data_IF_615278974016
#
_entry.id   IF_615278974016
#
_cell.length_a   1.000
_cell.length_b   1.000
_cell.length_c   1.000
_cell.angle_alpha   90.00
_cell.angle_beta   90.00
_cell.angle_gamma   90.00
#
_symmetry.space_group_name_H-M   'P 1'
#
loop_
_entity.id
_entity.type
_entity.pdbx_description
1 polymer ?
#
# COMPACT_ATOMS: atom_id res chain seq x y z
N UNK A 1 13.42 -26.65 70.47
CA UNK A 1 12.56 -25.59 69.69
C UNK A 1 13.19 -24.99 68.65
N UNK A 2 12.89 -25.22 67.45
CA UNK A 2 13.16 -24.99 65.92
C UNK A 2 13.14 -23.69 65.52
N UNK A 3 13.25 -22.64 65.72
CA UNK A 3 12.07 -21.59 65.26
C UNK A 3 12.50 -21.10 63.41
N UNK A 4 11.52 -21.82 62.86
CA UNK A 4 11.00 -21.19 61.44
C UNK A 4 11.50 -20.24 61.10
N UNK A 5 12.45 -19.68 60.37
CA UNK A 5 12.58 -18.07 59.72
C UNK A 5 11.82 -18.05 58.78
N UNK A 6 10.26 -17.39 58.71
CA UNK A 6 10.13 -17.82 57.53
C UNK A 6 10.73 -16.10 56.42
N UNK A 7 11.40 -16.44 55.46
CA UNK A 7 11.39 -15.41 54.78
C UNK A 7 10.52 -14.95 53.87
N UNK A 8 9.86 -13.77 54.26
CA UNK A 8 9.20 -12.83 53.24
C UNK A 8 9.60 -12.54 52.36
N UNK A 9 9.58 -13.42 51.30
CA UNK A 9 9.58 -12.58 49.51
C UNK A 9 9.31 -11.41 49.70
N UNK A 10 10.25 -10.04 49.73
CA UNK A 10 9.53 -9.13 49.09
C UNK A 10 9.35 -8.70 47.64
N UNK A 11 7.69 -8.91 47.88
CA UNK A 11 7.14 -8.85 45.91
C UNK A 11 7.97 -7.26 45.76
N UNK A 12 8.90 -7.49 44.89
CA UNK A 12 9.18 -5.87 43.96
C UNK A 12 7.92 -4.98 43.80
N UNK A 13 7.71 -4.48 44.41
CA UNK A 13 6.53 -3.01 43.72
C UNK A 13 6.84 -2.31 42.16
N UNK A 14 6.66 -2.96 41.38
CA UNK A 14 6.87 -2.47 40.03
C UNK A 14 6.60 -1.10 40.00
N UNK A 15 7.32 0.10 39.62
CA UNK A 15 6.75 1.16 39.66
C UNK A 15 6.23 1.21 38.17
N UNK A 16 5.45 2.03 37.82
CA UNK A 16 4.91 2.40 36.63
C UNK A 16 5.61 2.23 35.21
N UNK A 17 6.44 2.76 35.37
CA UNK A 17 7.66 3.28 34.79
C UNK A 17 8.07 1.85 34.04
N UNK A 18 8.46 1.00 35.37
CA UNK A 18 9.11 -0.43 35.03
C UNK A 18 8.31 -1.01 34.09
N UNK A 19 6.87 -0.96 34.56
CA UNK A 19 5.45 -1.96 33.79
C UNK A 19 5.72 -1.20 32.79
N UNK A 20 5.67 0.04 32.27
CA UNK A 20 5.90 0.70 30.52
C UNK A 20 7.15 0.32 30.09
N UNK A 21 7.83 0.18 30.48
CA UNK A 21 9.30 0.02 30.17
C UNK A 21 9.28 -1.50 29.43
N UNK A 22 8.64 -2.30 30.33
CA UNK A 22 8.58 -3.80 30.02
C UNK A 22 7.75 -4.35 28.63
N UNK A 23 6.34 -3.65 29.17
CA UNK A 23 5.31 -3.47 27.36
C UNK A 23 5.39 -3.04 26.86
N UNK A 24 6.23 -1.79 26.45
CA UNK A 24 7.32 -1.05 25.26
C UNK A 24 8.22 -2.10 24.82
N UNK A 25 8.71 -3.32 25.49
CA UNK A 25 10.18 -4.33 24.90
C UNK A 25 9.06 -5.17 24.34
N UNK A 26 7.47 -5.59 24.80
CA UNK A 26 7.51 -6.57 24.30
C UNK A 26 6.98 -6.83 22.85
N UNK A 27 7.66 -7.71 21.97
CA UNK A 27 7.06 -8.15 20.62
C UNK A 27 5.64 -8.25 20.38
N UNK A 28 4.92 -8.00 19.26
CA UNK A 28 3.66 -8.62 18.98
C UNK A 28 3.94 -8.55 17.44
N UNK A 29 2.72 -9.67 16.69
CA UNK A 29 3.18 -9.21 14.88
C UNK A 29 3.07 -8.02 14.90
N UNK A 30 2.00 -7.03 15.48
CA UNK A 30 1.91 -5.91 14.62
C UNK A 30 3.13 -4.76 14.52
N UNK A 31 3.85 -4.96 15.87
CA UNK A 31 5.23 -4.70 15.95
C UNK A 31 6.10 -5.20 15.17
N UNK A 32 6.17 -6.28 14.94
CA UNK A 32 7.49 -6.87 13.89
C UNK A 32 6.86 -6.46 12.56
N UNK A 33 5.57 -6.58 12.23
CA UNK A 33 5.61 -6.45 10.82
C UNK A 33 5.90 -5.08 10.51
N UNK A 34 5.39 -3.81 11.27
CA UNK A 34 5.61 -2.34 11.22
C UNK A 34 7.28 -1.84 10.99
N UNK A 35 8.06 -2.89 12.19
CA UNK A 35 9.51 -2.97 11.66
C UNK A 35 9.89 -3.66 10.50
N UNK A 36 9.26 -4.48 9.90
CA UNK A 36 9.47 -4.54 8.75
C UNK A 36 9.60 -3.40 7.44
N UNK A 37 8.14 -3.30 7.71
CA UNK A 37 7.96 -1.47 6.89
C UNK A 37 8.61 -0.65 7.24
N UNK A 38 9.46 -0.50 8.51
CA UNK A 38 10.55 0.66 8.67
C UNK A 38 12.07 0.53 7.99
N UNK A 39 12.12 -0.28 7.86
CA UNK A 39 13.43 -1.22 6.78
C UNK A 39 12.91 -0.85 5.61
N UNK A 40 11.74 -1.39 5.08
CA UNK A 40 11.36 -1.05 3.51
C UNK A 40 11.10 -0.20 2.82
N UNK A 41 10.75 0.64 3.66
CA UNK A 41 10.21 2.02 2.89
C UNK A 41 11.58 2.78 3.07
N UNK A 42 12.08 3.44 2.08
CA UNK A 42 12.79 4.46 1.55
C UNK A 42 12.67 6.02 2.32
N UNK A 43 12.43 6.15 3.31
CA UNK A 43 11.93 7.26 4.09
C UNK A 43 12.58 8.42 4.02
N UNK A 44 13.63 8.97 3.24
CA UNK A 44 14.46 9.78 3.15
C UNK A 44 14.29 10.57 1.75
N UNK A 45 14.32 9.48 0.62
CA UNK A 45 13.56 9.60 -0.36
C UNK A 45 11.83 9.82 -0.73
N UNK A 46 11.01 9.86 -0.08
CA UNK A 46 9.69 10.24 -0.10
C UNK A 46 9.66 11.46 0.69
N UNK A 47 10.75 11.75 1.70
CA UNK A 47 10.39 12.98 2.15
C UNK A 47 11.14 14.09 1.00
N UNK A 48 12.49 13.61 0.32
CA UNK A 48 12.63 14.33 -0.36
C UNK A 48 11.30 14.50 -1.93
N UNK A 49 10.68 13.79 -2.05
CA UNK A 49 9.76 13.96 -3.07
C UNK A 49 8.84 14.25 -2.66
N UNK A 50 8.66 15.03 -1.42
CA UNK A 50 6.96 15.73 -0.99
C UNK A 50 7.24 17.08 -0.39
N UNK A 51 8.75 17.29 0.06
CA UNK A 51 9.14 18.42 0.70
C UNK A 51 8.77 19.44 -0.29
N UNK A 52 9.13 19.54 -1.75
CA UNK A 52 8.72 20.92 -2.42
C UNK A 52 7.14 21.16 -2.65
N UNK A 53 6.27 19.89 -2.12
CA UNK A 53 4.74 20.37 -1.33
C UNK A 53 4.27 20.70 -0.56
N UNK A 54 5.19 20.56 0.24
CA UNK A 54 4.84 20.80 1.90
C UNK A 54 5.06 22.29 2.33
N UNK A 55 3.83 22.57 3.00
CA UNK A 55 4.51 24.09 3.78
C UNK A 55 5.57 24.15 4.84
N UNK A 56 6.04 25.10 3.71
CA UNK A 56 7.37 25.61 4.61
C UNK A 56 7.08 26.60 5.97
N UNK A 57 5.75 26.55 6.55
CA UNK A 57 6.09 27.07 7.87
C UNK A 57 6.37 29.00 7.96
N UNK A 58 6.33 29.44 6.74
CA UNK A 58 6.52 30.67 6.89
C UNK A 58 5.22 31.81 7.34
N UNK A 59 4.12 31.48 7.52
CA UNK A 59 3.16 32.63 8.55
C UNK A 59 2.64 30.91 9.67
N UNK A 60 2.06 31.38 10.20
CA UNK A 60 0.91 30.56 11.53
C UNK A 60 1.72 29.51 12.04
N UNK A 61 0.77 28.59 12.57
CA UNK A 61 1.31 27.19 13.15
C UNK A 61 2.69 26.52 12.69
N UNK A 62 3.63 26.08 12.71
CA UNK A 62 5.08 25.38 12.61
C UNK A 62 4.14 23.82 11.81
N UNK A 63 4.62 23.46 10.62
CA UNK A 63 4.07 22.60 10.07
C UNK A 63 4.60 21.02 11.28
N UNK A 64 4.02 19.84 11.19
CA UNK A 64 4.60 18.60 11.69
C UNK A 64 5.82 18.54 10.79
N UNK A 65 6.37 17.59 11.44
CA UNK A 65 7.48 16.68 11.10
C UNK A 65 6.94 16.13 9.66
N UNK A 66 7.62 16.18 8.17
CA UNK A 66 7.29 15.64 7.13
C UNK A 66 7.06 14.09 7.43
N UNK A 67 8.13 13.37 7.80
CA UNK A 67 8.21 11.96 8.34
C UNK A 67 7.19 11.57 8.94
N UNK A 68 6.84 12.08 9.88
CA UNK A 68 5.86 11.48 11.12
C UNK A 68 4.53 11.61 9.95
N UNK A 69 4.39 12.42 9.28
CA UNK A 69 3.17 12.71 8.36
C UNK A 69 2.84 11.59 7.07
N UNK A 70 4.59 11.05 6.66
CA UNK A 70 4.36 10.50 6.08
C UNK A 70 3.82 8.56 6.84
N UNK A 71 4.71 8.54 7.75
CA UNK A 71 4.65 7.42 8.40
C UNK A 71 2.59 7.29 8.97
N UNK A 72 2.42 8.56 9.20
CA UNK A 72 0.81 8.34 9.28
C UNK A 72 0.04 7.97 7.97
N UNK A 73 0.30 8.31 7.21
CA UNK A 73 -0.14 7.83 5.80
C UNK A 73 -0.07 6.77 5.41
N UNK A 74 1.59 6.11 5.54
CA UNK A 74 1.49 4.18 5.56
C UNK A 74 0.80 4.13 6.48
N UNK A 75 0.33 4.00 7.78
CA UNK A 75 -0.42 3.50 8.79
C UNK A 75 -2.07 3.68 8.30
N UNK A 76 -2.36 4.47 7.40
CA UNK A 76 -4.07 4.89 7.17
C UNK A 76 -4.15 3.86 6.00
N UNK A 77 -3.14 3.69 4.96
CA UNK A 77 -3.04 2.27 3.60
C UNK A 77 -2.86 1.10 4.57
N UNK A 78 -1.95 0.53 5.80
CA UNK A 78 -1.80 -0.29 5.89
C UNK A 78 -3.21 -1.19 6.56
N UNK A 79 -3.92 -0.25 7.10
CA UNK A 79 -4.79 -0.74 7.96
C UNK A 79 -6.06 0.03 7.77
N UNK A 80 -6.43 0.70 6.73
CA UNK A 80 -7.63 1.49 6.15
C UNK A 80 -8.06 2.28 7.09
N UNK A 81 -7.24 3.07 7.54
CA UNK A 81 -7.77 4.03 8.77
C UNK A 81 -8.42 5.45 7.92
N UNK A 82 -9.52 5.96 8.23
CA UNK A 82 -9.83 7.24 7.91
C UNK A 82 -8.69 8.26 8.79
N UNK A 83 -9.26 9.66 8.71
CA UNK A 83 -7.85 10.31 8.66
C UNK A 83 -7.97 10.75 10.39
N UNK A 84 -9.51 10.97 11.15
CA UNK A 84 -9.21 10.74 12.94
C UNK A 84 -9.64 9.59 13.87
N UNK A 85 -9.85 8.72 12.24
CA UNK A 85 -9.50 6.93 12.61
C UNK A 85 -7.80 6.94 13.51
N UNK A 86 -7.13 7.03 12.62
CA UNK A 86 -5.69 7.17 12.29
C UNK A 86 -4.63 7.92 13.73
N UNK A 87 -5.40 9.08 14.03
CA UNK A 87 -5.70 10.17 14.86
C UNK A 87 -5.50 8.94 15.88
N UNK A 88 -6.74 8.77 16.30
CA UNK A 88 -7.09 7.59 17.61
C UNK A 88 -6.28 6.55 17.78
N UNK A 89 -6.43 5.91 16.70
CA UNK A 89 -5.30 4.66 17.30
C UNK A 89 -4.00 4.79 17.13
N UNK A 90 -3.17 5.72 16.35
CA UNK A 90 -1.53 6.25 17.03
C UNK A 90 -1.95 6.59 18.72
N UNK A 91 -2.78 7.11 19.06
CA UNK A 91 -3.07 7.39 20.55
C UNK A 91 -3.12 6.11 21.43
N UNK A 92 -3.97 5.33 21.07
CA UNK A 92 -4.24 4.49 21.77
C UNK A 92 -3.20 2.94 21.75
N UNK A 93 -2.80 2.65 20.45
CA UNK A 93 -2.01 2.24 20.10
C UNK A 93 -0.23 2.21 20.37
N UNK A 94 0.32 1.40 20.78
CA UNK A 94 1.51 1.34 21.26
C UNK A 94 3.13 1.52 20.08
N UNK A 95 2.19 0.09 19.74
CA UNK A 95 2.95 -0.01 18.28
C UNK A 95 2.94 1.13 17.21
N UNK A 96 1.59 1.92 17.01
CA UNK A 96 1.65 2.80 16.30
C UNK A 96 2.19 4.22 16.76
N UNK A 97 2.35 4.38 17.84
CA UNK A 97 3.17 5.89 18.42
C UNK A 97 4.70 5.28 18.56
N UNK A 98 4.88 4.28 18.31
CA UNK A 98 6.44 3.96 18.32
C UNK A 98 6.88 4.32 17.23
N UNK A 99 5.50 3.43 16.14
CA UNK A 99 6.41 3.43 14.11
C UNK A 99 6.04 5.14 14.09
N UNK A 100 5.48 5.84 14.43
CA UNK A 100 5.59 7.33 14.15
C UNK A 100 6.53 7.89 15.49
N UNK A 101 6.87 7.57 16.12
CA UNK A 101 7.77 8.55 16.53
C UNK A 101 7.39 9.33 17.80
N UNK A 102 6.43 8.96 18.22
CA UNK A 102 5.41 9.84 18.86
C UNK A 102 5.35 9.70 20.61
N UNK A 103 5.95 10.06 21.33
CA UNK A 103 5.67 10.17 22.62
C UNK A 103 4.53 10.30 23.69
N UNK A 104 3.78 11.51 23.03
CA UNK A 104 2.54 12.18 23.59
C UNK A 104 1.56 12.17 23.04
N UNK A 105 0.53 12.32 23.11
CA UNK A 105 -1.21 12.74 22.19
C UNK A 105 -1.07 13.82 21.59
N UNK A 106 -0.26 15.02 21.79
CA UNK A 106 -0.09 16.91 21.47
C UNK A 106 1.32 16.54 20.16
N UNK A 107 1.84 15.60 20.27
CA UNK A 107 2.68 15.71 18.90
C UNK A 107 1.86 14.59 18.06
N UNK A 108 1.07 14.08 17.76
CA UNK A 108 -0.34 13.43 16.73
C UNK A 108 -1.24 14.48 16.26
N UNK A 109 -0.93 14.57 15.03
CA UNK A 109 -1.56 15.60 14.42
C UNK A 109 -3.31 15.11 14.37
N UNK A 110 -3.88 16.14 14.34
CA UNK A 110 -5.37 16.40 14.07
C UNK A 110 -6.07 15.47 13.01
N UNK A 111 -7.34 15.06 12.65
CA UNK A 111 -7.74 14.49 11.35
C UNK A 111 -7.67 15.42 10.43
N UNK A 112 -8.35 16.91 10.43
CA UNK A 112 -8.19 17.78 9.61
C UNK A 112 -6.36 18.06 8.92
N UNK A 113 -5.58 18.11 9.77
CA UNK A 113 -4.66 17.93 9.42
C UNK A 113 -3.82 17.16 8.67
N UNK A 114 -4.24 15.63 9.25
CA UNK A 114 -3.53 14.82 8.52
C UNK A 114 -4.54 14.59 6.95
N UNK A 115 -5.80 14.74 7.02
CA UNK A 115 -6.86 14.71 5.50
C UNK A 115 -6.10 15.91 4.62
N UNK A 116 -5.64 17.13 5.24
CA UNK A 116 -4.94 18.07 4.21
C UNK A 116 -3.50 17.64 3.33
N UNK A 117 -2.79 16.81 4.68
CA UNK A 117 -1.59 16.17 3.84
C UNK A 117 -1.71 15.44 2.84
N UNK A 118 -2.59 13.90 3.02
CA UNK A 118 -3.37 13.27 2.02
C UNK A 118 -3.64 13.75 1.09
N UNK A 119 -4.37 15.07 0.95
CA UNK A 119 -4.86 15.81 -0.05
C UNK A 119 -3.80 16.69 -0.97
N UNK A 120 -2.64 16.58 -0.39
CA UNK A 120 -1.33 17.40 -1.10
C UNK A 120 -0.52 15.95 -2.13
N UNK A 121 -0.46 14.83 -1.57
CA UNK A 121 0.03 13.96 -1.88
C UNK A 121 -0.83 13.62 -3.21
N UNK A 122 -2.27 13.53 -3.17
CA UNK A 122 -3.10 13.05 -3.95
C UNK A 122 -3.06 14.16 -5.02
N UNK A 123 -3.28 15.48 -5.11
CA UNK A 123 -3.24 16.72 -5.97
C UNK A 123 -1.76 16.54 -7.20
N UNK A 124 -0.95 15.93 -6.16
CA UNK A 124 0.21 16.16 -6.84
C UNK A 124 0.67 14.61 -7.39
N UNK A 125 -0.08 13.70 -7.55
CA UNK A 125 0.04 12.20 -7.92
C UNK A 125 1.03 11.87 -7.24
N UNK A 126 1.66 11.74 -6.03
CA UNK A 126 3.12 11.01 -5.31
C UNK A 126 2.92 9.86 -5.05
N UNK A 127 1.97 9.35 -5.15
CA UNK A 127 1.37 7.57 -4.95
C UNK A 127 2.14 6.58 -5.55
N UNK A 128 1.89 7.06 -7.21
CA UNK A 128 3.10 6.31 -8.27
C UNK A 128 4.55 6.09 -7.76
N UNK A 129 5.01 7.10 -7.35
CA UNK A 129 6.34 7.87 -7.24
C UNK A 129 6.78 6.74 -5.86
N UNK A 130 5.73 6.62 -5.06
CA UNK A 130 5.94 6.03 -3.46
C UNK A 130 5.94 4.91 -4.01
N UNK A 131 5.07 4.02 -4.85
CA UNK A 131 4.82 2.57 -5.13
C UNK A 131 6.27 1.78 -5.82
N UNK A 132 6.55 2.78 -6.71
CA UNK A 132 7.72 2.52 -7.65
C UNK A 132 9.18 2.75 -6.57
N UNK A 133 9.40 3.07 -5.77
CA UNK A 133 10.67 3.04 -4.87
C UNK A 133 10.24 1.89 -3.67
N UNK A 134 8.66 1.56 -3.35
CA UNK A 134 8.70 0.71 -2.29
C UNK A 134 9.14 -0.73 -3.43
N UNK A 135 8.66 -0.72 -4.93
CA UNK A 135 9.16 -2.45 -5.61
C UNK A 135 10.32 -1.89 -6.10
N UNK A 136 10.93 -1.16 -6.45
CA UNK A 136 12.54 -0.76 -6.49
C UNK A 136 13.42 -1.53 -5.26
N UNK A 137 13.13 -1.15 -3.90
CA UNK A 137 13.28 -1.56 -2.58
C UNK A 137 13.52 -3.41 -2.38
N UNK A 138 12.04 -3.71 -2.76
CA UNK A 138 11.42 -5.37 -3.06
C UNK A 138 12.60 -5.92 -3.56
N UNK A 139 13.19 -5.23 -5.01
CA UNK A 139 13.94 -5.54 -6.10
C UNK A 139 15.67 -5.79 -5.21
N UNK A 140 16.22 -4.65 -4.75
CA UNK A 140 17.17 -4.57 -4.00
C UNK A 140 17.43 -5.54 -2.90
N UNK A 141 16.78 -6.32 -2.34
CA UNK A 141 16.38 -6.93 -1.51
C UNK A 141 16.11 -8.59 -1.82
N UNK A 142 15.42 -8.80 -2.98
CA UNK A 142 15.89 -10.04 -3.60
C UNK A 142 14.31 -10.34 -3.30
N UNK A 143 13.47 -9.88 -2.80
CA UNK A 143 12.33 -10.84 -2.55
C UNK A 143 11.25 -10.51 -3.80
N UNK A 144 11.59 -9.98 -5.35
CA UNK A 144 10.86 -10.12 -6.53
C UNK A 144 11.95 -10.63 -7.57
N UNK A 145 11.66 -12.17 -7.81
CA UNK A 145 12.42 -12.55 -8.59
C UNK A 145 12.19 -12.25 -10.15
N UNK A 146 10.83 -11.90 -10.18
CA UNK A 146 10.72 -11.31 -11.77
C UNK A 146 10.76 -12.31 -13.25
N UNK A 147 10.40 -13.60 -12.33
CA UNK A 147 10.64 -14.92 -13.72
C UNK A 147 9.50 -15.00 -14.02
N UNK A 148 8.37 -14.55 -13.35
CA UNK A 148 6.90 -14.97 -13.74
C UNK A 148 5.81 -13.90 -13.66
N UNK A 149 5.18 -13.85 -14.37
CA UNK A 149 4.18 -12.55 -13.95
C UNK A 149 2.75 -13.13 -13.92
N UNK A 150 1.91 -12.82 -12.88
CA UNK A 150 0.29 -13.19 -12.89
C UNK A 150 -0.08 -12.18 -12.97
N UNK A 151 -1.05 -12.01 -14.24
CA UNK A 151 -1.90 -10.63 -14.58
C UNK A 151 -3.34 -10.93 -14.11
N UNK A 152 -3.68 -10.01 -13.31
CA UNK A 152 -5.43 -9.75 -12.98
C UNK A 152 -6.33 -8.47 -12.92
N UNK A 153 -7.46 -8.77 -13.26
CA UNK A 153 -7.89 -7.14 -13.07
C UNK A 153 -8.99 -7.24 -12.41
N UNK A 154 -9.12 -5.94 -11.40
CA UNK A 154 -10.28 -5.58 -10.46
C UNK A 154 -11.29 -4.58 -10.84
N UNK A 155 -12.74 -4.53 -10.87
CA UNK A 155 -13.64 -3.82 -11.17
C UNK A 155 -13.59 -2.54 -10.12
N UNK A 156 -13.07 -1.16 -9.93
CA UNK A 156 -13.54 -0.15 -9.05
C UNK A 156 -15.02 0.73 -9.84
N UNK A 157 -16.02 0.17 -9.07
CA UNK A 157 -17.35 1.19 -9.09
C UNK A 157 -16.77 2.43 -8.94
N UNK A 158 -18.21 3.23 -9.93
CA UNK A 158 -18.00 4.60 -9.58
C UNK A 158 -19.16 5.40 -9.37
N UNK A 159 -19.60 6.44 -8.82
CA UNK A 159 -20.83 6.62 -8.78
C UNK A 159 -21.96 6.70 -10.00
N UNK A 160 -22.62 6.32 -10.22
CA UNK A 160 -23.40 5.89 -11.57
C UNK A 160 -24.71 7.28 -11.09
N UNK A 161 -24.73 7.71 -10.09
CA UNK A 161 -25.97 8.58 -10.38
C UNK A 161 -25.68 9.76 -10.97
N UNK A 162 -26.49 10.78 -11.61
CA UNK A 162 -26.08 12.02 -12.06
C UNK A 162 -26.45 13.26 -10.83
N UNK A 163 -27.01 12.73 -9.78
CA UNK A 163 -27.40 13.49 -8.85
C UNK A 163 -26.58 14.61 -8.10
N UNK A 164 -25.12 14.56 -8.41
CA UNK A 164 -24.48 15.65 -8.05
C UNK A 164 -24.65 17.05 -8.50
N UNK A 165 -23.93 18.09 -7.97
CA UNK A 165 -23.90 19.71 -8.08
C UNK A 165 -23.60 19.99 -9.77
N UNK A 166 -23.00 19.03 -10.27
CA UNK A 166 -22.79 19.32 -11.63
C UNK A 166 -23.42 18.29 -12.85
N UNK A 167 -24.39 17.58 -12.07
CA UNK A 167 -25.64 16.58 -12.77
C UNK A 167 -24.71 15.41 -14.14
N UNK A 168 -23.78 15.01 -13.94
CA UNK A 168 -22.67 14.48 -14.61
C UNK A 168 -22.68 13.17 -14.04
N UNK A 169 -22.17 12.12 -15.20
CA UNK A 169 -21.49 11.05 -14.82
C UNK A 169 -19.65 11.20 -14.87
N UNK A 170 -18.89 10.61 -13.71
CA UNK A 170 -17.47 10.61 -14.58
C UNK A 170 -17.36 10.31 -15.84
N UNK A 171 -16.66 11.41 -16.82
CA UNK A 171 -16.63 11.02 -18.01
C UNK A 171 -15.61 9.82 -18.56
N UNK A 172 -14.71 10.03 -17.65
CA UNK A 172 -13.23 8.71 -17.81
C UNK A 172 -14.41 7.16 -17.45
N UNK A 173 -15.05 6.95 -16.41
CA UNK A 173 -15.67 5.98 -16.05
C UNK A 173 -16.54 5.39 -17.63
N UNK A 174 -16.85 4.01 -17.55
CA UNK A 174 -17.33 3.39 -18.63
C UNK A 174 -17.95 2.07 -17.92
N UNK A 175 -19.17 1.43 -18.46
CA UNK A 175 -20.22 0.47 -17.97
C UNK A 175 -19.49 -1.00 -18.76
N UNK A 176 -19.10 -1.39 -18.05
CA UNK A 176 -18.91 -3.38 -18.25
C UNK A 176 -19.83 -4.25 -17.46
N UNK A 177 -19.97 -5.43 -18.25
CA UNK A 177 -21.27 -6.46 -18.02
C UNK A 177 -20.07 -7.56 -17.52
N UNK A 178 -20.63 -8.00 -16.35
CA UNK A 178 -19.47 -9.19 -15.69
C UNK A 178 -20.57 -10.05 -15.62
N UNK A 179 -20.37 -11.30 -16.50
CA UNK A 179 -22.29 -12.40 -15.94
C UNK A 179 -23.25 -11.26 -16.22
N UNK A 180 -24.26 -11.62 -15.30
CA UNK A 180 -25.70 -10.77 -15.26
C UNK A 180 -25.67 -9.24 -15.30
N UNK A 181 -24.71 -9.07 -14.49
CA UNK A 181 -24.34 -7.76 -13.91
C UNK A 181 -23.57 -6.90 -14.58
N UNK A 182 -24.13 -5.08 -15.08
CA UNK A 182 -23.52 -4.08 -15.08
C UNK A 182 -22.91 -3.25 -14.22
N UNK A 183 -21.66 -2.74 -14.70
CA UNK A 183 -20.83 -2.27 -13.33
C UNK A 183 -20.18 -1.11 -14.05
N UNK A 184 -20.33 0.50 -13.63
CA UNK A 184 -19.79 1.36 -14.04
C UNK A 184 -18.95 2.13 -13.26
N UNK A 185 -17.39 2.29 -14.13
CA UNK A 185 -16.46 2.81 -13.02
C UNK A 185 -15.20 2.60 -14.04
N UNK A 186 -14.08 1.74 -13.38
CA UNK A 186 -12.95 1.56 -14.14
C UNK A 186 -12.81 -0.04 -13.55
N UNK A 187 -11.35 -0.05 -14.35
CA UNK A 187 -10.36 -1.22 -13.97
C UNK A 187 -9.19 -0.91 -13.68
N UNK A 188 -8.82 -1.72 -12.24
CA UNK A 188 -7.05 -2.24 -12.16
C UNK A 188 -7.00 -3.30 -12.48
N UNK A 189 -6.04 -3.37 -13.17
CA UNK A 189 -4.83 -4.38 -13.56
C UNK A 189 -3.66 -4.24 -13.01
N UNK A 190 -3.69 -5.40 -12.91
CA UNK A 190 -2.27 -5.77 -11.73
C UNK A 190 -1.27 -7.18 -12.16
N UNK A 191 0.36 -6.62 -12.26
CA UNK A 191 1.36 -7.39 -12.61
C UNK A 191 1.69 -7.83 -11.31
N UNK A 192 1.77 -9.22 -10.88
CA UNK A 192 2.09 -9.89 -9.69
C UNK A 192 3.47 -10.48 -9.78
N UNK A 193 4.44 -10.61 -8.91
CA UNK A 193 5.84 -11.75 -9.09
C UNK A 193 5.08 -12.94 -8.78
N UNK A 194 4.89 -13.97 -9.62
CA UNK A 194 4.88 -15.24 -9.79
C UNK A 194 5.01 -16.12 -8.60
N UNK A 195 6.91 -15.90 -8.06
CA UNK A 195 7.30 -16.49 -7.37
C UNK A 195 6.79 -15.71 -5.51
N UNK A 196 6.94 -14.38 -5.56
CA UNK A 196 6.65 -14.01 -4.66
C UNK A 196 5.40 -13.40 -3.92
N UNK A 197 4.26 -13.07 -5.28
CA UNK A 197 3.06 -12.95 -5.08
C UNK A 197 3.03 -11.43 -4.56
N UNK A 198 4.16 -11.04 -4.92
CA UNK A 198 3.83 -8.94 -4.71
C UNK A 198 3.73 -8.58 -6.03
N UNK A 199 2.75 -7.82 -5.74
CA UNK A 199 2.37 -6.87 -7.20
C UNK A 199 3.39 -5.25 -7.32
N UNK A 200 3.81 -5.87 -9.04
CA UNK A 200 5.42 -4.67 -9.09
C UNK A 200 4.76 -3.84 -10.40
N UNK A 201 3.28 -4.10 -10.57
CA UNK A 201 2.93 -3.15 -11.50
C UNK A 201 1.19 -2.55 -11.30
N UNK A 202 0.84 -1.85 -11.88
CA UNK A 202 -0.92 -1.49 -11.49
C UNK A 202 -1.11 -0.55 -12.30
N UNK A 203 -2.26 -0.64 -13.28
CA UNK A 203 -2.70 0.00 -14.33
C UNK A 203 -4.41 0.42 -14.11
N UNK A 204 -4.56 1.56 -14.58
CA UNK A 204 -6.35 1.68 -14.09
C UNK A 204 -6.63 2.06 -15.57
N UNK A 205 -7.70 1.75 -16.57
CA UNK A 205 -8.54 1.80 -17.26
C UNK A 205 -9.97 1.98 -16.98
N UNK A 206 -10.72 2.49 -17.49
CA UNK A 206 -11.70 2.56 -17.76
C UNK A 206 -12.23 0.95 -17.89
N UNK A 207 -13.40 0.83 -17.28
CA UNK A 207 -13.88 -0.50 -17.18
C UNK A 207 -14.17 -1.38 -18.63
N UNK A 208 -14.66 -0.54 -19.82
CA UNK A 208 -14.90 -1.75 -21.25
C UNK A 208 -13.73 -1.62 -21.45
N UNK A 209 -12.38 -1.45 -21.16
CA UNK A 209 -11.11 -1.88 -21.68
C UNK A 209 -10.79 -3.35 -21.37
N UNK A 210 -10.41 -4.40 -22.46
CA UNK A 210 -10.24 -5.83 -22.39
C UNK A 210 -9.40 -6.15 -21.73
N UNK A 211 -9.28 -6.94 -20.73
CA UNK A 211 -8.28 -7.72 -20.10
C UNK A 211 -6.71 -7.46 -20.46
N UNK A 212 -7.05 -8.78 -21.83
CA UNK A 212 -6.20 -8.88 -22.90
C UNK A 212 -5.32 -8.00 -23.23
N UNK A 213 -5.18 -6.71 -23.35
CA UNK A 213 -5.14 -5.36 -23.85
C UNK A 213 -4.21 -4.51 -22.82
N UNK A 214 -4.48 -5.26 -21.81
CA UNK A 214 -3.27 -4.30 -20.79
C UNK A 214 -2.04 -5.58 -20.44
N UNK A 215 -1.67 -6.43 -20.73
CA UNK A 215 -0.67 -7.15 -20.80
C UNK A 215 0.59 -6.72 -21.21
N UNK A 216 0.66 -6.06 -21.68
CA UNK A 216 1.88 -5.46 -22.48
C UNK A 216 1.94 -4.34 -21.36
N UNK A 217 1.25 -3.91 -20.59
CA UNK A 217 1.91 -2.54 -19.67
C UNK A 217 2.19 -3.25 -18.11
N UNK A 218 1.69 -4.54 -18.42
CA UNK A 218 1.56 -5.35 -16.56
C UNK A 218 2.86 -5.86 -17.07
N UNK A 219 3.85 -6.54 -17.99
CA UNK A 219 5.13 -7.03 -17.98
C UNK A 219 6.07 -5.65 -17.54
N UNK A 220 7.34 -6.44 -17.13
CA UNK A 220 8.45 -5.74 -16.92
C UNK A 220 9.55 -6.07 -17.99
N UNK A 221 9.79 -6.74 -18.61
CA UNK A 221 10.52 -7.69 -20.18
C UNK A 221 11.36 -8.63 -19.25
N UNK A 222 11.39 -8.77 -18.30
CA UNK A 222 12.20 -9.79 -17.50
C UNK A 222 11.95 -11.68 -17.35
N UNK A 223 10.45 -11.40 -18.16
CA UNK A 223 9.72 -12.64 -17.52
C UNK A 223 10.01 -13.63 -18.52
N UNK A 224 9.61 -15.28 -17.61
CA UNK A 224 9.59 -16.27 -18.99
C UNK A 224 8.78 -16.78 -18.67
N UNK A 225 7.45 -16.80 -17.83
CA UNK A 225 6.19 -17.02 -17.64
C UNK A 225 4.99 -16.07 -17.43
N UNK A 226 4.25 -15.98 -18.22
CA UNK A 226 3.02 -15.34 -17.86
C UNK A 226 1.61 -15.49 -17.68
N UNK A 227 0.83 -15.63 -16.49
CA UNK A 227 -0.16 -16.47 -15.96
C UNK A 227 -1.28 -15.58 -15.74
N UNK A 228 -2.40 -15.75 -16.77
CA UNK A 228 -4.02 -15.15 -16.79
C UNK A 228 -4.73 -16.17 -16.80
N UNK A 229 -6.10 -15.57 -16.41
CA UNK A 229 -7.26 -16.07 -16.20
C UNK A 229 -7.88 -15.88 -18.28
N UNK A 230 -8.98 -17.09 -17.87
CA UNK A 230 -9.45 -17.16 -19.25
C UNK A 230 -10.19 -15.27 -20.18
N UNK A 231 -10.03 -14.54 -19.42
CA UNK A 231 -10.41 -13.21 -19.31
C UNK A 231 -8.89 -12.26 -20.77
N UNK A 232 -8.05 -13.52 -20.33
CA UNK A 232 -6.29 -13.35 -21.43
C UNK A 232 -6.24 -14.03 -22.43
N UNK A 233 -7.36 -14.52 -22.31
CA UNK A 233 -6.71 -15.25 -23.51
C UNK A 233 -6.74 -14.31 -25.39
N UNK A 234 -5.65 -15.59 -25.62
CA UNK A 234 -5.39 -14.06 -27.12
C UNK A 234 -4.18 -13.19 -27.03
N UNK A 235 -3.88 -12.80 -25.54
CA UNK A 235 -2.85 -11.57 -25.58
C UNK A 235 -1.77 -12.02 -26.36
N UNK A 236 -1.21 -13.43 -26.23
CA UNK A 236 0.03 -13.84 -27.02
C UNK A 236 -0.31 -13.44 -28.76
N UNK A 237 -1.40 -13.00 -28.60
CA UNK A 237 -1.48 -12.98 -30.75
C UNK A 237 -2.06 -11.75 -31.34
N UNK A 238 -2.03 -10.80 -30.18
CA UNK A 238 -1.80 -9.22 -30.64
C UNK A 238 -0.46 -8.93 -31.08
N UNK A 239 -0.67 -7.95 -31.92
CA UNK A 239 0.08 -7.15 -33.14
C UNK A 239 1.32 -6.59 -31.87
N UNK A 240 0.39 -6.50 -30.44
CA UNK A 240 1.91 -5.70 -29.57
C UNK A 240 2.49 -6.42 -28.86
N UNK A 241 1.79 -7.96 -28.58
CA UNK A 241 2.30 -8.45 -28.05
C UNK A 241 3.88 -9.04 -27.29
N UNK A 242 4.38 -9.09 -26.39
CA UNK A 242 5.89 -9.33 -25.97
C UNK A 242 5.80 -10.57 -25.76
N UNK A 243 6.75 -11.07 -26.93
CA UNK A 243 6.82 -12.97 -27.11
C UNK A 243 8.30 -13.22 -26.65
N UNK A 244 9.30 -12.47 -26.57
CA UNK A 244 10.44 -12.33 -26.24
C UNK A 244 10.75 -11.47 -25.36
N UNK A 245 11.40 -11.82 -24.02
CA UNK A 245 11.96 -10.87 -22.77
C UNK A 245 13.10 -10.10 -23.40
N UNK A 246 13.89 -9.21 -22.54
CA UNK A 246 14.62 -8.56 -22.65
C UNK A 246 16.23 -9.16 -23.28
N UNK A 247 16.13 -10.58 -22.39
CA UNK A 247 17.90 -11.33 -22.79
C UNK A 247 17.36 -12.14 -23.82
N UNK A 248 16.19 -12.19 -24.68
CA UNK A 248 16.01 -12.85 -26.05
C UNK A 248 15.55 -14.33 -25.81
N UNK A 249 14.79 -14.67 -24.67
CA UNK A 249 14.05 -15.72 -24.27
C UNK A 249 12.91 -15.74 -25.11
N UNK A 250 12.09 -16.75 -25.16
CA UNK A 250 10.87 -16.72 -25.40
C UNK A 250 10.11 -16.77 -24.55
N UNK A 251 8.70 -15.96 -23.99
CA UNK A 251 7.90 -16.09 -22.83
C UNK A 251 7.05 -17.10 -23.03
N UNK A 252 6.33 -17.64 -22.03
CA UNK A 252 5.13 -18.59 -22.12
C UNK A 252 4.33 -17.95 -21.48
N UNK A 253 3.41 -17.63 -22.55
CA UNK A 253 1.73 -17.75 -21.91
C UNK A 253 0.95 -18.58 -21.15
N UNK A 254 1.17 -19.30 -20.27
CA UNK A 254 -0.23 -19.51 -19.68
C UNK A 254 -1.11 -19.39 -18.92
N UNK A 255 -2.12 -19.36 -19.80
CA UNK A 255 -3.53 -18.84 -19.72
C UNK A 255 -4.16 -20.04 -19.43
N UNK A 256 -5.23 -19.36 -18.60
CA UNK A 256 -6.59 -20.64 -18.48
C UNK A 256 -7.44 -20.67 -19.70
N UNK A 257 -7.98 -21.84 -19.76
CA UNK A 257 -9.00 -21.89 -21.12
C UNK A 257 -10.28 -21.78 -19.85
N UNK A 258 -11.11 -21.56 -19.95
CA UNK A 258 -12.68 -21.51 -19.77
C UNK A 258 -13.26 -23.14 -19.92
N UNK A 259 -13.78 -22.89 -18.65
CA UNK A 259 -14.50 -24.07 -18.94
C UNK A 259 -15.18 -25.02 -19.91
N UNK A 260 -15.57 -26.13 -20.04
CA UNK A 260 -16.14 -26.49 -21.15
C UNK A 260 -17.48 -26.88 -20.30
#
# INVERSE_FOLDING_TARGET
MSGKRYNKEVKKQLTMSLISDELGQASTKKKEFLGIMEKLIPWSQWVGIVQPHYYKGERGNKPYDLELMLRIYVLQHLYNLADDAARNEIIDSRAFSQFCGVDSSNQVPDGDTIGRFRHILERNQLGEAFFTNVVESLQKCNLMLKKGTIVDSTLIAAPSSTKSKEKQRDLEAHSVKKGNQWYFGYKEHIGVDADSGMVHTVETTSANVHDSNMVVELLQGTEEDVYGDSGYLGAEKKDDAILVNNEGHPIRYQINKRPS
#
